data_IF_684856835518
#
_entry.id   IF_684856835518
#
_cell.length_a   1.000
_cell.length_b   1.000
_cell.length_c   1.000
_cell.angle_alpha   90.00
_cell.angle_beta   90.00
_cell.angle_gamma   90.00
#
_symmetry.space_group_name_H-M   'P 1'
#
loop_
_entity.id
_entity.type
_entity.pdbx_description
1 polymer ?
#
# COMPACT_ATOMS: atom_id res chain seq x y z
N UNK A 1 -6.15 -6.94 14.90
CA UNK A 1 -4.79 -7.33 14.54
C UNK A 1 -4.66 -7.26 12.89
N UNK A 2 -4.25 -6.75 12.70
CA UNK A 2 -4.52 -6.56 11.02
C UNK A 2 -4.22 -8.10 10.22
N UNK A 3 -4.82 -8.67 9.35
CA UNK A 3 -4.59 -10.14 8.81
C UNK A 3 -3.76 -9.63 7.44
N UNK A 4 -3.00 -10.95 7.03
CA UNK A 4 -2.49 -10.72 5.43
C UNK A 4 -3.88 -10.20 4.77
N UNK A 5 -4.69 -11.22 4.81
CA UNK A 5 -5.99 -10.49 3.53
C UNK A 5 -6.68 -9.34 3.60
N UNK A 6 -6.24 -8.70 5.17
CA UNK A 6 -6.47 -7.02 5.20
C UNK A 6 -5.13 -6.70 4.76
N UNK A 7 -4.41 -6.92 4.51
CA UNK A 7 -2.80 -6.04 4.11
C UNK A 7 -2.76 -6.15 2.53
N UNK A 8 -3.23 -7.13 1.95
CA UNK A 8 -3.01 -7.64 0.44
C UNK A 8 -4.44 -6.31 0.16
N UNK A 9 -5.49 -7.01 0.62
CA UNK A 9 -6.73 -5.61 -0.23
C UNK A 9 -6.46 -4.18 0.22
N UNK A 10 -5.80 -3.85 1.25
CA UNK A 10 -5.19 -2.64 1.88
C UNK A 10 -4.20 -1.98 0.50
N UNK A 11 -3.73 -3.01 0.24
CA UNK A 11 -2.31 -2.98 -0.93
C UNK A 11 -3.06 -2.66 -2.24
N UNK A 12 -3.68 -3.49 -2.65
CA UNK A 12 -4.68 -3.69 -4.07
C UNK A 12 -5.32 -2.34 -4.30
N UNK A 13 -5.87 -1.24 -2.62
CA UNK A 13 -6.45 -0.16 -2.73
C UNK A 13 -5.50 0.54 -3.28
N UNK A 14 -4.12 0.82 -2.71
CA UNK A 14 -2.89 1.73 -3.14
C UNK A 14 -3.21 1.25 -4.99
N UNK A 15 -2.97 0.63 -5.15
CA UNK A 15 -3.04 0.12 -6.60
C UNK A 15 -4.24 -0.05 -7.68
N UNK A 16 -5.37 1.40 -6.95
CA UNK A 16 -6.67 1.57 -7.84
C UNK A 16 -7.30 0.54 -7.97
N UNK A 17 -7.20 -0.70 -7.32
CA UNK A 17 -8.14 -1.54 -7.39
C UNK A 17 -9.56 -1.58 -6.60
N UNK A 18 -10.77 -1.81 -7.32
CA UNK A 18 -12.21 -1.77 -6.96
C UNK A 18 -12.23 -2.65 -7.05
N UNK A 19 -12.54 -3.80 -6.73
CA UNK A 19 -12.84 -5.72 -6.93
C UNK A 19 -14.57 -5.20 -7.80
N UNK A 20 -14.76 -5.13 -9.49
CA UNK A 20 -15.87 -4.78 -9.18
C UNK A 20 -15.63 -5.76 -10.13
N UNK A 21 -15.30 -7.00 -10.03
CA UNK A 21 -16.10 -8.51 -10.71
C UNK A 21 -15.89 -9.57 -9.02
N UNK A 22 -16.56 -8.54 -7.83
CA UNK A 22 -16.35 -9.41 -6.57
C UNK A 22 -15.72 -10.98 -6.28
N UNK A 23 -14.29 -10.18 -7.10
CA UNK A 23 -13.60 -11.61 -6.63
C UNK A 23 -12.66 -11.71 -5.46
N UNK A 24 -12.32 -10.94 -4.87
CA UNK A 24 -11.84 -11.02 -3.66
C UNK A 24 -10.24 -11.05 -4.12
N UNK A 25 -10.09 -11.05 -5.50
CA UNK A 25 -8.56 -11.69 -5.77
C UNK A 25 -7.87 -10.55 -6.63
N UNK A 26 -7.23 -9.11 -6.21
CA UNK A 26 -6.54 -8.35 -7.17
C UNK A 26 -5.45 -9.21 -7.51
N UNK A 27 -5.53 -8.74 -9.12
CA UNK A 27 -4.16 -9.24 -9.84
C UNK A 27 -2.66 -9.15 -9.60
N UNK A 28 -1.45 -9.24 -9.90
CA UNK A 28 -0.10 -9.46 -9.89
C UNK A 28 0.26 -7.62 -10.22
N UNK A 29 -0.07 -7.31 -11.04
CA UNK A 29 0.05 -5.93 -11.99
C UNK A 29 -0.68 -4.49 -10.58
N UNK A 30 -1.71 -5.01 -10.22
CA UNK A 30 -2.10 -4.14 -9.16
C UNK A 30 -1.33 -4.21 -8.07
N UNK A 31 -1.40 -5.43 -7.63
CA UNK A 31 -0.26 -5.59 -6.07
C UNK A 31 0.79 -4.41 -6.50
N UNK A 32 1.95 -4.63 -7.46
CA UNK A 32 3.04 -3.82 -7.58
C UNK A 32 2.61 -2.75 -7.83
N UNK A 33 2.15 -2.11 -8.01
CA UNK A 33 1.58 -0.37 -8.00
C UNK A 33 1.08 -0.35 -7.08
N UNK A 34 0.09 -1.05 -5.99
CA UNK A 34 -0.07 -0.88 -4.63
C UNK A 34 0.96 -0.79 -4.08
N UNK A 35 2.21 -1.75 -4.47
CA UNK A 35 3.02 -1.78 -3.58
C UNK A 35 4.19 -0.48 -4.31
N UNK A 36 4.15 -0.36 -5.18
CA UNK A 36 5.36 0.31 -5.64
C UNK A 36 5.31 2.31 -4.85
N UNK A 37 3.57 2.19 -4.74
CA UNK A 37 2.78 4.09 -4.22
C UNK A 37 2.98 3.70 -2.84
N UNK A 38 3.24 2.55 -1.89
CA UNK A 38 3.40 2.30 -0.75
C UNK A 38 4.97 2.94 -0.13
N UNK A 39 6.15 2.08 -1.01
CA UNK A 39 7.36 2.38 -1.08
C UNK A 39 7.60 3.96 -1.19
N UNK A 40 6.97 4.70 -2.05
CA UNK A 40 6.81 6.10 -2.27
C UNK A 40 6.71 6.63 -0.65
N UNK A 41 5.17 6.53 0.01
CA UNK A 41 4.74 7.18 0.91
C UNK A 41 5.69 6.68 2.19
N UNK A 42 6.24 5.54 2.39
CA UNK A 42 7.05 5.01 3.41
C UNK A 42 8.51 6.21 3.32
N UNK A 43 8.79 5.89 2.30
CA UNK A 43 10.29 7.18 2.01
C UNK A 43 10.07 8.27 2.25
N UNK A 44 9.09 8.98 2.09
CA UNK A 44 8.52 10.37 2.51
C UNK A 44 8.38 10.50 4.20
N UNK A 45 7.19 9.62 4.68
CA UNK A 45 7.43 9.17 6.44
C UNK A 45 8.78 9.65 6.91
N UNK A 46 9.77 8.44 6.23
CA UNK A 46 11.16 7.96 6.91
C UNK A 46 11.81 10.13 6.75
N UNK A 47 11.65 10.04 5.85
CA UNK A 47 12.49 11.65 5.32
C UNK A 47 11.50 12.82 6.74
N UNK A 48 10.67 12.74 6.48
CA UNK A 48 10.18 13.27 7.62
C UNK A 48 9.89 13.20 9.24
N UNK A 49 10.04 12.00 9.40
CA UNK A 49 10.60 11.44 10.66
C UNK A 49 12.04 11.51 10.87
N UNK A 50 13.22 11.50 10.36
CA UNK A 50 14.44 11.96 10.66
C UNK A 50 14.46 13.21 10.56
N UNK A 51 13.70 14.54 10.28
CA UNK A 51 13.69 15.86 10.37
C UNK A 51 13.46 15.98 11.38
N UNK A 52 12.15 15.40 11.94
CA UNK A 52 11.25 15.76 13.64
C UNK A 52 12.71 15.07 14.87
N UNK A 53 13.19 14.61 14.78
CA UNK A 53 14.37 14.28 15.64
C UNK A 53 15.65 14.83 15.54
N UNK A 54 15.74 15.97 14.73
CA UNK A 54 16.51 16.75 14.65
C UNK A 54 16.47 18.07 14.87
N UNK A 55 15.50 18.46 15.16
CA UNK A 55 14.98 19.42 16.20
C UNK A 55 14.57 19.80 17.29
#
# INVERSE_FOLDING_TARGET
>A
MPTLKWACLKLAKLGRWHDSKRTGRPGWVVMWDGWFRLQDMVEGYLVMKSLDREI
#
